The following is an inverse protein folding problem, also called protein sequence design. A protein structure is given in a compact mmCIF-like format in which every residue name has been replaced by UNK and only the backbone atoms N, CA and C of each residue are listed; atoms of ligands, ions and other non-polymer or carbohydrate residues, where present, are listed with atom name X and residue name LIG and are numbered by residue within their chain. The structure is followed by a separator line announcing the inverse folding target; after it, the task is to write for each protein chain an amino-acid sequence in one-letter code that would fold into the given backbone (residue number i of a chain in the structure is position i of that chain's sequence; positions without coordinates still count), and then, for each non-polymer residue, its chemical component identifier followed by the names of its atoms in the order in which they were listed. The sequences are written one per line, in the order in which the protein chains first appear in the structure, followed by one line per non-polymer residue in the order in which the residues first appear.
data_IF_721134573188
#
_entry.id   IF_721134573188
#
_cell.length_a   1.000
_cell.length_b   1.000
_cell.length_c   1.000
_cell.angle_alpha   90.00
_cell.angle_beta   90.00
_cell.angle_gamma   90.00
#
_symmetry.space_group_name_H-M   'P 1'
#
loop_
_entity.id
_entity.type
_entity.pdbx_description
1 polymer ?
#
# COMPACT_ATOMS: atom_id res chain seq x y z
N UNK A 1 5.09 -4.42 0.92
CA UNK A 1 4.92 -3.11 1.88
C UNK A 1 5.61 -2.47 2.87
N UNK A 2 6.38 -1.82 2.84
CA UNK A 2 7.54 -1.35 4.40
C UNK A 2 6.62 -1.15 5.65
N UNK A 3 6.77 -1.95 6.21
CA UNK A 3 5.92 -1.99 7.86
C UNK A 3 6.54 -0.77 8.25
N UNK A 4 7.96 -0.43 8.04
CA UNK A 4 8.50 0.84 9.52
C UNK A 4 7.58 1.99 8.38
N UNK A 5 7.13 2.25 7.50
CA UNK A 5 6.42 3.33 6.40
C UNK A 5 4.98 3.08 6.75
N UNK A 6 4.70 2.02 6.86
CA UNK A 6 2.95 1.43 7.86
C UNK A 6 2.99 1.94 9.01
N UNK A 7 4.08 1.94 9.89
CA UNK A 7 3.22 2.24 11.61
C UNK A 7 3.62 3.46 11.10
N UNK A 8 4.70 4.71 10.63
CA UNK A 8 4.60 6.03 10.61
C UNK A 8 3.11 6.74 9.85
N UNK A 9 2.64 5.97 8.87
CA UNK A 9 1.56 6.63 8.23
C UNK A 9 0.22 6.38 9.21
N UNK A 10 0.28 5.28 9.72
CA UNK A 10 -1.07 5.14 10.83
C UNK A 10 -1.12 6.22 12.00
N UNK A 11 0.27 6.42 12.41
CA UNK A 11 0.88 7.48 13.28
C UNK A 11 0.02 8.92 12.73
N UNK A 12 0.70 9.25 11.36
CA UNK A 12 -0.35 10.47 11.08
C UNK A 12 -1.17 10.22 10.30
N UNK A 13 -2.25 9.15 10.31
CA UNK A 13 -3.26 9.36 10.19
C UNK A 13 -4.21 9.59 11.90
N UNK A 14 -3.77 9.64 12.34
CA UNK A 14 -4.12 9.91 13.97
C UNK A 14 -4.79 8.65 14.72
N UNK A 15 -3.85 7.26 14.15
CA UNK A 15 -4.33 6.32 14.90
C UNK A 15 -3.22 6.09 16.37
N UNK A 16 -4.44 5.80 17.75
CA UNK A 16 -3.72 5.68 18.86
C UNK A 16 -2.47 4.98 19.06
N UNK A 17 -0.91 5.80 19.02
CA UNK A 17 0.02 4.88 19.65
C UNK A 17 -0.16 3.48 20.13
N UNK A 18 -0.76 3.26 21.45
CA UNK A 18 -1.01 1.87 22.02
C UNK A 18 -1.46 0.96 20.50
N UNK A 19 -2.31 1.70 19.70
CA UNK A 19 -2.77 -0.02 18.71
C UNK A 19 -1.67 0.17 17.56
N UNK A 20 -1.04 0.98 17.35
CA UNK A 20 0.06 1.16 16.39
C UNK A 20 0.68 0.02 16.97
N UNK A 21 0.98 0.01 18.53
CA UNK A 21 2.15 -0.97 19.16
C UNK A 21 1.83 -2.13 19.20
N UNK A 22 0.62 -2.40 19.03
CA UNK A 22 -0.22 -3.90 19.33
C UNK A 22 -0.31 -4.20 17.67
N UNK A 23 -0.34 -3.51 16.41
CA UNK A 23 -0.35 -4.37 15.71
C UNK A 23 1.44 -4.16 14.62
N UNK A 24 2.13 -3.65 15.54
CA UNK A 24 3.34 -3.53 15.07
C UNK A 24 3.80 -4.91 15.83
N UNK A 25 3.55 -5.48 16.74
CA UNK A 25 3.93 -6.51 17.58
C UNK A 25 3.60 -7.75 17.51
N UNK A 26 2.14 -8.00 16.36
CA UNK A 26 1.48 -8.76 15.54
C UNK A 26 2.37 -8.90 14.76
N UNK A 27 3.30 -8.35 13.93
CA UNK A 27 4.25 -7.78 12.49
C UNK A 27 5.52 -8.12 12.78
N UNK A 28 5.90 -8.25 14.41
CA UNK A 28 7.28 -8.68 14.50
C UNK A 28 7.37 -9.99 14.52
N UNK A 29 8.40 -10.11 14.07
CA UNK A 29 9.18 -11.62 14.16
C UNK A 29 8.12 -12.96 13.23
N UNK A 30 7.35 -12.18 12.40
CA UNK A 30 6.52 -13.68 11.87
C UNK A 30 7.35 -14.37 10.41
N UNK A 31 7.06 -15.76 11.26
CA UNK A 31 8.15 -16.40 10.05
C UNK A 31 6.74 -17.37 9.24
N UNK A 32 7.00 -17.72 8.32
CA UNK A 32 6.58 -18.48 7.73
C UNK A 32 7.38 -19.91 7.36
N UNK A 33 6.10 -20.82 6.40
CA UNK A 33 6.98 -22.27 6.24
C UNK A 33 5.54 -22.89 5.18
N UNK A 34 6.12 -23.23 4.32
CA UNK A 34 5.81 -23.81 2.79
C UNK A 34 5.20 -25.23 2.92
N UNK A 35 3.96 -25.29 2.56
CA UNK A 35 4.02 -27.14 2.51
C UNK A 35 3.62 -27.36 0.76
N UNK A 36 4.37 -28.42 0.57
CA UNK A 36 4.73 -28.94 -0.73
C UNK A 36 4.07 -30.48 -0.54
N UNK A 37 3.65 -31.45 -1.80
CA UNK A 37 3.90 -32.59 -1.85
C UNK A 37 5.44 -33.56 -1.28
N UNK A 38 6.21 -33.01 -1.04
CA UNK A 38 7.68 -33.19 -0.76
C UNK A 38 7.78 -32.69 0.61
N UNK A 39 6.63 -32.35 1.47
CA UNK A 39 7.31 -32.14 2.92
C UNK A 39 7.05 -30.16 3.08
N UNK A 40 7.20 -30.12 4.31
CA UNK A 40 7.44 -28.56 4.79
C UNK A 40 8.49 -27.89 4.07
N UNK A 41 9.31 -26.94 4.14
CA UNK A 41 10.48 -25.19 4.31
C UNK A 41 10.74 -25.56 6.00
N UNK A 42 11.66 -25.21 5.88
CA UNK A 42 12.11 -24.55 7.19
C UNK A 42 11.43 -23.45 7.06
N UNK A 43 11.59 -22.85 8.47
CA UNK A 43 11.19 -21.75 8.67
C UNK A 43 11.69 -20.38 8.26
N UNK A 44 11.22 -18.93 7.68
CA UNK A 44 11.78 -18.43 7.12
C UNK A 44 11.19 -16.91 7.35
N UNK A 45 12.16 -16.02 7.92
CA UNK A 45 10.99 -14.92 8.33
C UNK A 45 10.29 -13.93 7.23
N UNK A 46 9.37 -13.58 7.67
CA UNK A 46 8.35 -12.31 6.81
C UNK A 46 8.53 -11.04 7.24
N UNK A 47 9.15 -10.56 6.33
CA UNK A 47 10.16 -8.84 6.41
C UNK A 47 9.09 -7.59 5.86
N UNK A 48 8.47 -7.74 4.86
CA UNK A 48 7.51 -6.78 4.28
C UNK A 48 6.57 -6.95 3.89
N UNK A 49 5.78 -8.34 4.20
CA UNK A 49 4.88 -8.48 3.64
C UNK A 49 3.41 -8.62 4.02
N UNK A 50 2.15 -8.69 4.20
CA UNK A 50 0.73 -8.54 4.57
C UNK A 50 0.43 -10.21 5.24
N UNK A 51 0.07 -10.78 5.54
CA UNK A 51 -0.53 -11.98 5.64
C UNK A 51 -1.70 -11.88 5.08
N UNK A 52 -1.78 -13.04 3.96
CA UNK A 52 -2.64 -13.64 2.97
C UNK A 52 -3.50 -14.38 3.20
N UNK A 53 -5.10 -13.69 3.63
CA UNK A 53 -5.89 -14.36 4.57
C UNK A 53 -6.03 -13.71 6.13
N UNK A 54 -5.11 -12.76 6.51
CA UNK A 54 -5.77 -11.80 7.53
C UNK A 54 -7.11 -10.56 7.27
N UNK A 55 -7.74 -11.18 8.54
CA UNK A 55 -8.56 -10.08 8.26
C UNK A 55 -8.16 -8.21 8.52
N UNK A 56 -7.04 -8.28 8.65
CA UNK A 56 -6.57 -6.88 8.78
C UNK A 56 -5.76 -6.62 7.18
N UNK A 57 -5.18 -7.65 6.90
CA UNK A 57 -4.25 -7.00 5.75
C UNK A 57 -4.61 -6.28 4.70
N UNK A 58 -6.09 -6.21 4.19
CA UNK A 58 -6.79 -5.37 3.24
C UNK A 58 -7.12 -4.03 3.77
N UNK A 59 -7.40 -4.04 4.83
CA UNK A 59 -7.16 -2.79 6.08
C UNK A 59 -6.13 -2.11 6.35
N UNK A 60 -5.08 -2.70 5.96
CA UNK A 60 -3.90 -2.44 6.05
C UNK A 60 -3.24 -2.12 4.72
N UNK A 61 -3.66 -2.53 3.66
CA UNK A 61 -2.91 -2.21 2.60
C UNK A 61 -3.64 -1.08 2.33
N UNK A 62 -4.91 -1.15 1.80
CA UNK A 62 -6.09 0.44 1.10
C UNK A 62 -4.86 1.37 2.02
N UNK A 63 -5.32 1.58 3.77
CA UNK A 63 -4.07 2.58 4.27
C UNK A 63 -3.30 3.50 3.72
N UNK A 64 -2.47 2.04 3.62
CA UNK A 64 -1.02 2.62 2.82
C UNK A 64 -1.14 2.78 1.47
N UNK A 65 -1.79 2.25 0.52
CA UNK A 65 -1.94 2.51 -0.51
C UNK A 65 -2.68 4.06 -1.16
N UNK A 66 -3.81 4.05 -0.36
CA UNK A 66 -4.15 5.23 0.00
C UNK A 66 -3.82 6.84 0.32
N UNK A 67 -2.65 6.43 1.56
CA UNK A 67 -2.35 7.51 2.21
C UNK A 67 -0.78 7.98 0.72
N UNK A 68 -0.07 6.78 0.37
CA UNK A 68 0.67 7.34 -1.25
C UNK A 68 0.24 8.00 -2.04
N UNK A 69 -1.25 7.29 -2.55
CA UNK A 69 -1.49 8.07 -3.87
C UNK A 69 -2.30 9.29 -3.34
N UNK A 70 -3.03 9.75 -2.17
CA UNK A 70 -2.70 11.10 -1.97
C UNK A 70 -1.58 12.29 -1.69
N UNK A 71 -0.70 11.92 -1.23
CA UNK A 71 0.75 12.17 -1.15
C UNK A 71 1.09 12.27 -2.83
N UNK A 72 1.30 11.68 -3.37
CA UNK A 72 1.81 11.71 -4.57
C UNK A 72 0.37 12.83 -5.48
N UNK A 73 -0.14 13.15 -5.11
CA UNK A 73 -1.78 14.12 -5.85
C UNK A 73 -2.03 13.20 -6.82
N UNK A 74 -2.45 12.38 -6.72
CA UNK A 74 -3.36 11.18 -6.85
C UNK A 74 -4.81 10.98 -6.55
N UNK A 75 -4.80 12.44 -5.73
CA UNK A 75 -6.46 12.37 -5.39
C UNK A 75 -7.58 12.55 -6.43
N UNK A 76 -9.05 12.81 -6.23
CA UNK A 76 -9.51 13.09 -7.32
C UNK A 76 -9.77 14.56 -7.87
N UNK A 77 -9.51 15.17 -6.51
CA UNK A 77 -9.48 16.80 -7.25
C UNK A 77 -8.18 17.44 -7.53
N UNK A 78 -7.38 16.50 -8.46
CA UNK A 78 -6.41 17.18 -9.39
C UNK A 78 -5.96 16.34 -10.71
N UNK A 79 -7.19 15.54 -10.67
CA UNK A 79 -7.57 14.55 -11.88
C UNK A 79 -8.45 15.59 -13.31
N UNK A 80 -7.75 15.54 -14.09
CA UNK A 80 -8.26 16.01 -15.09
C UNK A 80 -9.57 15.29 -16.06
N UNK A 81 -9.14 13.91 -16.45
CA UNK A 81 -10.22 12.92 -17.05
C UNK A 81 -11.33 12.51 -16.30
N UNK A 82 -12.30 13.17 -16.66
CA UNK A 82 -13.61 12.26 -16.19
C UNK A 82 -13.86 10.88 -16.84
N UNK A 83 -14.53 10.25 -16.17
CA UNK A 83 -15.27 8.95 -16.48
C UNK A 83 -16.10 8.62 -15.50
N UNK A 84 -17.65 8.78 -16.33
CA UNK A 84 -18.59 8.66 -15.49
C UNK A 84 -19.18 9.91 -14.30
N UNK A 85 -18.42 11.04 -15.15
CA UNK A 85 -18.62 12.67 -14.06
C UNK A 85 -18.31 12.52 -12.92
N UNK A 86 -16.85 11.40 -12.61
CA UNK A 86 -15.88 11.73 -11.66
C UNK A 86 -14.55 12.22 -12.31
N UNK A 87 -13.68 12.71 -11.77
CA UNK A 87 -12.21 12.95 -12.00
C UNK A 87 -11.71 11.87 -11.74
N UNK A 88 -10.40 11.39 -12.45
CA UNK A 88 -9.92 9.70 -12.21
C UNK A 88 -8.63 9.82 -13.14
N UNK A 89 -7.45 9.77 -12.34
CA UNK A 89 -5.90 9.99 -12.37
C UNK A 89 -5.56 8.58 -12.41
N UNK A 90 -6.31 7.97 -11.61
CA UNK A 90 -5.59 6.22 -11.39
C UNK A 90 -6.39 5.47 -10.91
N UNK A 91 -6.10 4.00 -11.34
CA UNK A 91 -7.10 2.91 -11.07
C UNK A 91 -6.10 2.16 -10.24
N UNK A 92 -6.99 1.77 -9.64
CA UNK A 92 -6.15 0.35 -8.52
C UNK A 92 -6.54 -0.73 -8.48
N UNK A 93 -6.04 -2.19 -8.96
CA UNK A 93 -6.97 -3.25 -8.40
C UNK A 93 -5.74 -3.94 -7.39
N UNK A 94 -5.88 -4.83 -6.40
CA UNK A 94 -4.76 -5.28 -5.52
C UNK A 94 -3.18 -3.91 -5.36
N UNK A 95 -2.49 -4.58 -5.67
CA UNK A 95 -1.72 -4.05 -6.15
C UNK A 95 -0.48 -3.36 -7.32
N UNK A 96 -2.01 -3.66 -8.21
CA UNK A 96 -1.62 -2.96 -9.46
C UNK A 96 -1.98 -1.77 -9.72
N UNK A 97 -1.39 -0.65 -10.28
CA UNK A 97 -1.93 0.48 -10.32
C UNK A 97 -2.00 1.23 -12.30
N UNK A 98 -2.86 1.86 -12.41
CA UNK A 98 -2.82 2.10 -13.64
C UNK A 98 -2.97 3.99 -13.55
N UNK A 99 -2.16 4.70 -14.17
CA UNK A 99 -2.02 6.12 -13.90
C UNK A 99 -2.72 6.37 -15.50
N UNK A 100 -3.34 7.85 -15.20
CA UNK A 100 -4.40 8.07 -16.53
C UNK A 100 -3.84 9.23 -16.63
N UNK A 101 -3.61 10.13 -17.62
CA UNK A 101 -3.20 11.79 -17.95
C UNK A 101 -3.24 11.88 -19.28
N UNK A 102 -4.06 13.47 -19.47
CA UNK A 102 -4.33 13.92 -20.62
C UNK A 102 -3.14 14.24 -21.40
N UNK A 103 -2.07 14.13 -21.04
CA UNK A 103 -0.49 14.64 -21.60
C UNK A 103 0.95 13.75 -20.94
N UNK A 104 1.57 13.67 -22.08
CA UNK A 104 2.78 12.75 -21.55
C UNK A 104 3.40 13.29 -20.29
N UNK A 105 3.81 14.62 -20.39
CA UNK A 105 4.61 15.16 -19.07
C UNK A 105 4.06 15.17 -17.63
N UNK A 106 2.38 14.76 -17.86
CA UNK A 106 1.64 14.96 -16.81
C UNK A 106 1.91 13.72 -16.24
N UNK A 107 1.57 12.26 -17.31
CA UNK A 107 1.77 11.60 -17.28
C UNK A 107 3.60 11.03 -16.31
N UNK A 108 3.94 11.53 -16.83
CA UNK A 108 5.49 10.95 -16.58
C UNK A 108 5.86 11.76 -14.89
N UNK A 109 5.39 12.85 -14.62
CA UNK A 109 4.73 13.74 -13.57
C UNK A 109 4.03 13.21 -12.04
N UNK A 110 3.24 12.19 -12.66
CA UNK A 110 2.52 11.68 -11.90
C UNK A 110 3.47 10.05 -11.30
N UNK A 111 4.07 9.66 -12.53
CA UNK A 111 5.14 8.12 -12.16
C UNK A 111 6.05 8.79 -11.61
N UNK A 112 7.21 9.44 -11.71
CA UNK A 112 8.02 10.15 -10.84
C UNK A 112 7.54 10.12 -9.33
N UNK A 113 6.43 11.30 -8.89
CA UNK A 113 5.63 10.81 -7.91
C UNK A 113 5.29 10.14 -7.00
N UNK A 114 4.97 8.58 -7.92
CA UNK A 114 4.68 7.86 -7.00
C UNK A 114 5.73 6.64 -6.69
N UNK A 115 6.57 6.67 -7.66
CA UNK A 115 7.86 6.31 -7.39
C UNK A 115 8.52 6.52 -6.37
N UNK A 116 8.87 8.10 -6.24
CA UNK A 116 9.51 8.88 -5.30
C UNK A 116 8.74 8.70 -3.83
N UNK A 117 7.47 8.07 -3.69
CA UNK A 117 6.72 8.06 -2.26
C UNK A 117 6.74 6.48 -2.12
N UNK A 118 6.64 5.66 -3.39
CA UNK A 118 6.45 3.86 -2.44
C UNK A 118 7.84 3.33 -2.35
N UNK A 119 8.78 4.31 -2.27
CA UNK A 119 10.37 3.95 -1.76
C UNK A 119 10.06 4.25 -0.01
#
# INVERSE_FOLDING_TARGET
MDHNKQWTILTEMGVPYHLTCLLRNLYAGQEATVRTGHGTTDWFPIGNEVCQGCILSPGLFNLYAGYIMRNAGLDESQARIKIAGRNINNFGYADDTTLVAEREEELKSLLLLCQLRSV
#
